data_IF_052417170394
#
_entry.id   IF_052417170394
#
_cell.length_a   1.000
_cell.length_b   1.000
_cell.length_c   1.000
_cell.angle_alpha   90.00
_cell.angle_beta   90.00
_cell.angle_gamma   90.00
#
_symmetry.space_group_name_H-M   'P 1'
#
loop_
_entity.id
_entity.type
_entity.pdbx_description
1 polymer ?
#
# COMPACT_ATOMS: atom_id res chain seq x y z
N UNK A 1 35.64 -45.02 30.93
CA UNK A 1 34.09 -44.67 31.57
C UNK A 1 34.54 -42.87 31.65
N UNK A 2 35.46 -42.76 32.20
CA UNK A 2 35.71 -41.73 32.99
C UNK A 2 35.79 -40.56 32.64
N UNK A 3 36.60 -40.67 30.76
CA UNK A 3 36.92 -39.32 30.11
C UNK A 3 35.79 -38.56 29.80
N UNK A 4 34.68 -39.32 29.63
CA UNK A 4 33.27 -38.89 29.29
C UNK A 4 32.81 -37.45 30.29
N UNK A 5 32.96 -37.89 31.76
CA UNK A 5 32.87 -36.95 32.87
C UNK A 5 33.56 -36.73 33.58
N UNK A 6 34.99 -36.30 32.83
CA UNK A 6 35.76 -35.19 33.31
C UNK A 6 35.34 -33.67 32.92
N UNK A 7 35.44 -33.09 33.75
CA UNK A 7 35.22 -31.45 33.49
C UNK A 7 35.90 -30.47 32.26
N UNK A 8 36.58 -31.40 32.02
CA UNK A 8 37.73 -30.94 30.92
C UNK A 8 36.89 -31.27 29.17
N UNK A 9 36.04 -32.47 29.79
CA UNK A 9 35.13 -33.13 28.63
C UNK A 9 33.86 -31.81 28.69
N UNK A 10 33.53 -32.03 29.63
CA UNK A 10 31.94 -30.88 29.89
C UNK A 10 32.25 -29.42 29.45
N UNK A 11 33.48 -28.96 29.59
CA UNK A 11 34.29 -27.51 29.28
C UNK A 11 34.17 -27.71 27.53
N UNK A 12 35.09 -28.50 26.54
CA UNK A 12 34.98 -28.59 25.62
C UNK A 12 33.47 -28.62 24.73
N UNK A 13 32.76 -29.20 25.34
CA UNK A 13 30.97 -30.08 24.90
C UNK A 13 30.22 -28.67 24.84
N UNK A 14 30.81 -27.52 25.66
CA UNK A 14 30.20 -26.42 26.53
C UNK A 14 30.62 -25.19 24.97
N UNK A 15 31.57 -25.29 25.07
CA UNK A 15 32.53 -24.32 24.10
C UNK A 15 32.11 -24.72 22.34
N UNK A 16 31.95 -25.97 22.32
CA UNK A 16 31.45 -26.36 20.56
C UNK A 16 29.85 -26.48 20.69
N UNK A 17 29.12 -26.46 21.76
CA UNK A 17 27.55 -25.97 21.65
C UNK A 17 27.38 -24.58 21.37
N UNK A 18 28.00 -24.14 22.29
CA UNK A 18 28.15 -22.02 22.47
C UNK A 18 28.98 -21.80 20.77
N UNK A 19 29.83 -22.56 20.39
CA UNK A 19 29.87 -22.24 19.00
C UNK A 19 28.94 -22.69 17.71
N UNK A 20 28.78 -23.93 17.81
CA UNK A 20 27.64 -24.19 16.50
C UNK A 20 26.24 -23.10 17.36
N UNK A 21 25.58 -22.63 18.44
CA UNK A 21 24.90 -21.68 18.80
C UNK A 21 24.88 -20.40 17.70
N UNK A 22 26.23 -20.01 18.32
CA UNK A 22 26.84 -18.59 17.57
C UNK A 22 26.53 -18.88 15.78
N UNK A 23 26.87 -20.33 15.39
CA UNK A 23 27.27 -19.77 13.95
C UNK A 23 25.75 -20.31 13.37
N UNK A 24 24.77 -21.13 13.73
CA UNK A 24 23.11 -20.89 13.84
C UNK A 24 22.47 -19.80 13.70
N UNK A 25 22.85 -18.58 14.82
CA UNK A 25 22.15 -17.34 15.27
C UNK A 25 23.05 -16.20 13.92
N UNK A 26 23.98 -16.63 13.60
CA UNK A 26 24.46 -15.90 12.19
C UNK A 26 23.90 -16.34 11.29
N UNK A 27 23.83 -17.39 10.75
CA UNK A 27 23.17 -17.94 9.35
C UNK A 27 21.70 -17.54 9.88
N UNK A 28 20.78 -17.63 10.49
CA UNK A 28 19.38 -17.03 10.71
C UNK A 28 19.11 -15.80 10.40
N UNK A 29 20.47 -14.52 11.26
CA UNK A 29 20.32 -13.20 10.93
C UNK A 29 20.21 -13.38 9.44
N UNK A 30 21.29 -13.78 8.79
CA UNK A 30 21.45 -13.99 7.21
C UNK A 30 19.88 -14.05 6.71
N UNK A 31 19.66 -15.43 6.97
CA UNK A 31 18.59 -15.76 6.29
C UNK A 31 17.27 -14.28 6.79
N UNK A 32 16.89 -13.91 7.83
CA UNK A 32 16.07 -12.29 7.98
C UNK A 32 16.52 -11.86 7.00
N UNK A 33 17.41 -10.92 7.45
CA UNK A 33 18.19 -10.15 6.01
C UNK A 33 17.38 -10.41 4.22
N UNK A 34 17.78 -11.46 3.87
CA UNK A 34 17.55 -11.87 2.72
C UNK A 34 16.06 -12.00 2.62
N UNK A 35 14.70 -12.57 4.07
CA UNK A 35 13.81 -12.39 3.72
C UNK A 35 12.93 -10.81 4.08
N UNK A 36 13.28 -9.86 4.35
CA UNK A 36 13.46 -8.56 4.60
C UNK A 36 13.70 -8.14 3.09
N UNK A 37 15.10 -8.19 2.96
CA UNK A 37 15.45 -7.74 1.27
C UNK A 37 13.92 -8.32 0.41
N UNK A 38 14.10 -9.25 0.09
CA UNK A 38 12.95 -9.62 -0.24
C UNK A 38 11.68 -9.37 -0.27
N UNK A 39 10.68 -9.17 0.58
CA UNK A 39 9.50 -8.18 0.83
C UNK A 39 9.37 -6.71 0.47
N UNK A 40 10.80 -6.25 0.63
CA UNK A 40 10.63 -4.55 0.32
C UNK A 40 10.62 -4.85 -1.10
N UNK A 41 11.88 -5.28 -1.43
CA UNK A 41 11.99 -5.75 -2.90
C UNK A 41 10.62 -5.77 -4.00
N UNK A 42 9.81 -6.99 -2.81
CA UNK A 42 8.71 -7.31 -4.07
C UNK A 42 7.94 -6.26 -3.77
N UNK A 43 7.61 -5.36 -2.93
CA UNK A 43 6.53 -4.12 -2.90
C UNK A 43 7.11 -2.99 -3.46
N UNK A 44 8.28 -2.63 -3.82
CA UNK A 44 8.59 -1.64 -4.67
C UNK A 44 8.15 -2.15 -5.44
N UNK A 45 8.53 -3.17 -6.24
CA UNK A 45 8.02 -3.88 -7.61
C UNK A 45 6.50 -3.75 -8.28
N UNK A 46 5.58 -4.27 -6.73
CA UNK A 46 4.07 -4.14 -7.23
C UNK A 46 4.11 -2.51 -6.89
N UNK A 47 4.20 -1.96 -5.94
CA UNK A 47 4.50 -0.35 -6.09
C UNK A 47 4.42 0.05 -7.72
N UNK A 48 5.65 -0.23 -8.18
CA UNK A 48 6.24 0.60 -9.57
C UNK A 48 5.02 -0.05 -10.76
N UNK A 49 4.74 -1.47 -10.57
CA UNK A 49 3.89 -1.99 -11.42
C UNK A 49 2.25 -1.06 -11.69
N UNK A 50 1.79 -0.94 -10.19
CA UNK A 50 0.43 -0.10 -9.86
C UNK A 50 0.50 1.38 -10.55
N UNK A 51 2.03 1.86 -10.07
CA UNK A 51 1.94 3.50 -10.57
C UNK A 51 2.28 3.29 -12.39
N UNK A 52 3.10 2.56 -12.78
CA UNK A 52 2.92 2.46 -14.43
C UNK A 52 1.36 1.73 -14.53
N UNK A 53 0.44 1.08 -14.26
CA UNK A 53 -1.10 0.76 -14.89
C UNK A 53 -1.87 2.62 -14.54
N UNK A 54 -1.44 2.96 -13.24
CA UNK A 54 -2.32 4.27 -13.27
C UNK A 54 -1.42 5.75 -14.37
N UNK A 55 -0.37 5.44 -14.74
CA UNK A 55 0.07 6.44 -15.58
C UNK A 55 -0.45 6.42 -16.74
N UNK A 56 -0.59 5.35 -17.37
CA UNK A 56 -0.96 4.93 -18.50
C UNK A 56 -2.64 5.52 -18.32
N UNK A 57 -3.25 5.71 -17.80
CA UNK A 57 -4.49 6.31 -17.39
C UNK A 57 -4.56 7.68 -17.81
N UNK A 58 -5.90 8.59 -19.05
CA UNK A 58 -5.70 9.43 -19.55
C UNK A 58 -5.95 10.23 -18.05
N UNK A 59 -5.40 11.53 -18.03
CA UNK A 59 -5.31 11.99 -16.24
C UNK A 59 -7.25 12.69 -16.35
N UNK A 60 -7.94 12.43 -17.06
CA UNK A 60 -9.22 12.77 -17.28
C UNK A 60 -10.11 11.46 -16.67
N UNK A 61 -9.22 10.15 -16.96
CA UNK A 61 -10.13 9.52 -16.38
C UNK A 61 -9.28 8.38 -15.27
N UNK A 62 -8.58 9.59 -13.99
CA UNK A 62 -8.22 9.06 -13.27
C UNK A 62 -8.85 8.79 -12.17
N UNK A 63 -10.56 8.73 -12.34
CA UNK A 63 -11.17 8.21 -11.54
C UNK A 63 -10.75 7.47 -10.74
N UNK A 64 -10.51 8.21 -9.16
CA UNK A 64 -10.31 7.65 -7.67
C UNK A 64 -11.46 6.72 -7.28
N UNK A 65 -12.40 5.31 -8.02
CA UNK A 65 -13.31 4.99 -7.85
C UNK A 65 -12.78 3.97 -6.61
N UNK A 66 -14.00 2.98 -6.45
CA UNK A 66 -13.08 1.88 -5.44
C UNK A 66 -12.88 0.76 -6.69
N UNK A 67 -12.33 0.44 -7.02
CA UNK A 67 -11.61 -0.31 -8.54
C UNK A 67 -9.95 0.07 -8.56
N UNK A 68 -9.73 1.24 -7.92
CA UNK A 68 -8.53 2.09 -8.08
C UNK A 68 -7.73 0.82 -6.61
N UNK A 69 -6.85 -0.01 -6.89
CA UNK A 69 -6.32 -0.73 -5.94
C UNK A 69 -5.34 0.45 -5.22
N UNK A 70 -5.06 0.09 -4.04
CA UNK A 70 -3.69 0.75 -3.21
C UNK A 70 -2.75 0.52 -4.00
N UNK A 71 -2.01 1.87 -3.57
CA UNK A 71 -0.34 1.91 -4.42
C UNK A 71 0.18 0.60 -3.30
N UNK A 72 0.40 0.90 -2.05
CA UNK A 72 0.88 0.29 -1.14
C UNK A 72 0.00 0.02 0.31
N UNK A 73 0.34 -0.82 0.81
CA UNK A 73 -0.53 -1.03 1.75
C UNK A 73 0.21 -0.39 3.48
N UNK A 74 1.17 -1.48 3.68
CA UNK A 74 2.45 -0.85 4.85
C UNK A 74 3.58 -0.39 4.02
N UNK A 75 4.51 0.33 5.11
CA UNK A 75 5.84 0.84 4.77
C UNK A 75 6.68 -0.21 4.63
N UNK A 76 7.48 -1.16 3.91
CA UNK A 76 7.97 -2.51 4.34
C UNK A 76 9.53 -1.79 4.48
N UNK A 77 10.04 -1.06 3.63
CA UNK A 77 11.07 -0.17 3.95
C UNK A 77 11.50 0.16 5.77
N UNK A 78 10.73 0.86 5.93
CA UNK A 78 10.28 1.63 7.24
C UNK A 78 10.52 0.52 8.28
N UNK A 79 9.95 -0.38 8.22
CA UNK A 79 10.11 -1.97 9.29
C UNK A 79 10.95 -2.41 9.34
N UNK A 80 11.67 -2.54 8.14
CA UNK A 80 13.29 -3.28 7.38
C UNK A 80 14.66 -2.46 7.22
N UNK A 81 14.31 -1.18 7.62
CA UNK A 81 15.55 -0.67 7.50
C UNK A 81 16.80 -0.69 8.14
N UNK A 82 16.39 -0.54 9.60
CA UNK A 82 17.69 -0.68 10.23
C UNK A 82 18.33 -2.44 10.18
N UNK A 83 17.72 -3.11 9.48
CA UNK A 83 18.55 -4.23 9.65
C UNK A 83 19.25 -4.10 7.84
N UNK A 84 18.49 -3.70 7.03
CA UNK A 84 19.11 -3.35 5.80
C UNK A 84 20.23 -2.72 4.81
N UNK A 85 19.86 -1.17 5.54
CA UNK A 85 21.09 0.03 5.56
C UNK A 85 21.80 -0.78 5.23
N UNK A 86 22.84 -0.97 5.88
CA UNK A 86 24.49 -1.51 5.88
C UNK A 86 24.63 -2.00 4.47
N UNK A 87 23.66 -2.56 4.07
CA UNK A 87 23.51 -3.13 2.61
C UNK A 87 23.79 -1.76 1.66
N UNK A 88 23.65 -0.59 2.03
CA UNK A 88 23.32 0.46 0.74
C UNK A 88 24.25 1.52 1.48
N UNK A 89 24.37 2.37 0.26
CA UNK A 89 25.12 3.73 0.11
C UNK A 89 24.22 4.86 0.54
N UNK A 90 24.69 5.85 1.28
CA UNK A 90 24.00 7.13 1.39
C UNK A 90 22.96 7.57 -0.26
N UNK A 91 23.30 7.47 -0.89
CA UNK A 91 22.88 7.63 -2.44
C UNK A 91 21.88 6.99 -2.46
N UNK A 92 21.80 5.31 -2.23
CA UNK A 92 20.61 4.25 -2.59
C UNK A 92 19.49 4.19 -1.29
N UNK A 93 19.97 4.54 -0.43
CA UNK A 93 19.24 4.96 1.08
C UNK A 93 18.30 6.06 0.91
N UNK A 94 18.99 7.65 0.26
CA UNK A 94 18.18 8.24 -0.03
C UNK A 94 17.03 8.52 -1.18
N UNK A 95 17.62 7.36 -2.08
CA UNK A 95 16.62 7.12 -3.43
C UNK A 95 15.47 6.19 -3.16
N UNK A 96 16.01 5.06 -2.32
CA UNK A 96 14.88 4.33 -1.21
C UNK A 96 13.78 5.42 -0.41
N UNK A 97 14.32 6.24 0.27
CA UNK A 97 13.59 7.08 1.19
C UNK A 97 12.64 7.78 -0.15
N UNK A 98 12.87 8.35 -0.83
CA UNK A 98 12.30 9.21 -2.01
C UNK A 98 11.35 8.50 -2.61
N UNK A 99 11.49 7.54 -2.98
CA UNK A 99 10.48 6.74 -3.45
C UNK A 99 9.85 6.44 -2.70
N UNK A 100 9.99 5.96 -1.31
CA UNK A 100 9.17 5.56 -0.37
C UNK A 100 7.91 6.68 -0.08
N UNK A 101 8.69 7.93 0.35
CA UNK A 101 8.17 9.61 0.16
C UNK A 101 6.99 9.34 -0.51
N UNK A 102 7.19 9.76 -1.89
CA UNK A 102 6.12 9.77 -3.39
C UNK A 102 5.39 8.86 -2.90
N UNK A 103 5.48 7.44 -3.03
CA UNK A 103 4.42 6.48 -3.01
C UNK A 103 3.62 6.48 -2.20
N UNK A 104 3.59 7.16 -0.09
CA UNK A 104 2.92 7.33 0.89
C UNK A 104 2.06 8.38 0.04
N UNK A 105 3.13 9.48 -0.26
CA UNK A 105 2.33 11.03 -0.29
C UNK A 105 1.01 10.88 -1.41
N UNK A 106 1.29 9.94 -2.73
CA UNK A 106 0.45 9.60 -3.57
C UNK A 106 -0.99 8.54 -3.24
N UNK A 107 -0.34 7.36 -2.61
CA UNK A 107 -1.36 6.95 -1.99
C UNK A 107 -2.29 7.63 -0.71
N UNK A 108 -1.97 8.22 -0.08
CA UNK A 108 -2.74 9.02 0.95
C UNK A 108 -3.66 10.10 -0.08
N UNK A 109 -3.11 10.99 -0.93
CA UNK A 109 -4.15 11.82 -1.97
C UNK A 109 -5.11 10.77 -2.79
N UNK A 110 -4.94 9.47 -2.85
CA UNK A 110 -5.60 8.63 -3.19
C UNK A 110 -6.67 8.42 -2.71
N UNK A 111 -6.47 7.92 -1.27
CA UNK A 111 -7.14 7.88 -0.08
C UNK A 111 -8.14 8.87 0.32
N UNK A 112 -7.64 9.96 0.33
CA UNK A 112 -8.40 10.95 0.47
C UNK A 112 -9.72 11.58 -0.74
N UNK A 113 -9.04 10.92 -1.72
CA UNK A 113 -10.02 11.34 -3.20
C UNK A 113 -10.84 10.57 -3.06
N UNK A 114 -10.42 9.15 -2.55
CA UNK A 114 -11.73 7.96 -2.72
C UNK A 114 -12.48 7.83 -1.13
N UNK A 115 -12.23 8.97 0.07
CA UNK A 115 -13.04 8.87 0.93
C UNK A 115 -14.00 9.85 0.69
N UNK A 116 -13.72 10.91 -0.31
CA UNK A 116 -14.78 12.20 -0.56
C UNK A 116 -15.60 11.57 -1.19
N UNK A 117 -14.87 10.80 -2.26
CA UNK A 117 -15.82 10.20 -3.29
C UNK A 117 -17.15 9.18 -2.65
N UNK A 118 -16.66 8.33 -1.64
CA UNK A 118 -17.21 7.63 -0.78
C UNK A 118 -18.72 8.36 0.24
N UNK A 119 -18.03 9.92 0.48
CA UNK A 119 -18.63 10.54 1.20
C UNK A 119 -19.85 11.11 0.73
N UNK A 120 -19.39 11.71 -0.49
CA UNK A 120 -20.25 11.96 -1.99
C UNK A 120 -21.41 11.34 -2.24
N UNK A 121 -21.19 9.70 -2.35
CA UNK A 121 -22.16 8.88 -2.72
C UNK A 121 -23.13 8.61 -1.35
N UNK A 122 -22.67 8.29 -0.62
CA UNK A 122 -23.47 8.32 0.63
C UNK A 122 -24.44 9.16 0.95
N UNK A 123 -24.03 10.44 0.72
CA UNK A 123 -24.57 11.62 1.44
C UNK A 123 -25.74 11.70 -0.03
N UNK A 124 -25.48 11.47 -1.43
CA UNK A 124 -26.30 11.14 -1.96
C UNK A 124 -27.29 10.30 -2.13
N UNK A 125 -27.50 9.33 -1.40
CA UNK A 125 -27.53 8.00 -0.97
C UNK A 125 -29.06 8.80 -0.04
N UNK A 126 -28.69 9.44 0.81
CA UNK A 126 -28.96 9.72 2.05
C UNK A 126 -30.54 10.80 2.18
N UNK A 127 -29.97 11.80 0.76
CA UNK A 127 -30.31 12.92 0.26
C UNK A 127 -31.96 12.46 -0.27
N UNK A 128 -31.44 11.52 -1.60
CA UNK A 128 -32.72 10.78 -1.87
C UNK A 128 -33.72 10.07 -1.50
N UNK A 129 -33.11 9.82 0.26
CA UNK A 129 -34.06 8.85 1.19
C UNK A 129 -34.94 9.38 2.08
N UNK A 130 -34.51 10.71 1.92
CA UNK A 130 -35.01 11.96 3.05
C UNK A 130 -36.35 12.52 1.72
N UNK A 131 -35.98 13.16 0.50
CA UNK A 131 -37.22 13.40 -0.38
C UNK A 131 -38.16 12.23 -0.82
N UNK A 132 -37.68 11.31 -0.56
CA UNK A 132 -38.74 9.44 -0.81
C UNK A 132 -39.62 9.45 0.46
N UNK A 133 -39.08 9.87 1.60
CA UNK A 133 -40.10 10.12 2.66
C UNK A 133 -41.04 11.30 2.86
N UNK A 134 -39.89 13.00 2.50
CA UNK A 134 -40.87 13.71 2.18
C UNK A 134 -41.84 13.51 1.29
N UNK A 135 -41.63 13.25 -0.05
CA UNK A 135 -42.79 12.64 -1.15
C UNK A 135 -43.98 11.67 -0.57
N UNK A 136 -43.39 10.40 0.47
CA UNK A 136 -44.77 10.41 1.58
C UNK A 136 -45.66 10.99 2.15
N UNK A 137 -44.69 11.92 3.09
CA UNK A 137 -45.73 12.48 3.39
C UNK A 137 -46.52 14.06 2.76
N UNK A 138 -46.05 14.53 1.76
CA UNK A 138 -46.78 15.39 1.13
C UNK A 138 -48.24 14.55 0.60
N UNK A 139 -48.07 13.49 0.03
CA UNK A 139 -49.11 12.92 -0.55
C UNK A 139 -49.68 11.46 0.09
N UNK A 140 -49.75 11.54 0.96
CA UNK A 140 -50.41 10.64 1.93
C UNK A 140 -51.93 10.05 1.67
N UNK A 141 -52.36 11.13 0.86
CA UNK A 141 -54.08 11.07 0.69
C UNK A 141 -54.38 10.81 -0.78
N UNK A 142 -52.97 10.86 -1.36
CA UNK A 142 -52.94 10.63 -2.78
C UNK A 142 -51.52 9.77 -3.29
N UNK A 143 -52.22 8.43 -3.01
CA UNK A 143 -51.26 6.95 -3.62
C UNK A 143 -50.59 7.20 -4.98
N UNK A 144 -51.38 7.54 -6.05
CA UNK A 144 -51.23 7.50 -7.44
C UNK A 144 -50.27 8.62 -7.74
N UNK A 145 -50.39 10.19 -7.17
CA UNK A 145 -49.35 10.82 -7.03
C UNK A 145 -47.82 10.63 -6.30
N UNK A 146 -47.79 9.55 -5.61
CA UNK A 146 -46.89 9.49 -4.54
C UNK A 146 -46.15 8.68 -5.55
N UNK A 147 -46.13 7.36 -6.21
CA UNK A 147 -46.06 6.84 -6.81
C UNK A 147 -45.56 7.26 -7.97
N UNK A 148 -46.03 7.76 -8.92
CA UNK A 148 -45.45 9.29 -10.27
C UNK A 148 -44.38 9.64 -9.48
N UNK A 149 -44.47 10.70 -8.31
CA UNK A 149 -43.13 11.51 -7.98
C UNK A 149 -41.90 10.67 -7.44
N UNK A 150 -42.48 9.28 -6.46
CA UNK A 150 -41.29 8.38 -6.63
C UNK A 150 -40.44 8.03 -7.71
N UNK A 151 -40.77 7.43 -8.54
CA UNK A 151 -40.53 6.91 -9.84
C UNK A 151 -39.87 7.72 -11.03
N UNK A 152 -40.24 9.34 -10.71
CA UNK A 152 -39.41 10.58 -11.09
C UNK A 152 -38.03 10.46 -10.52
N UNK A 153 -38.09 10.84 -9.32
CA UNK A 153 -37.23 11.12 -8.19
C UNK A 153 -36.17 10.02 -8.41
N UNK A 154 -36.64 8.64 -8.13
CA UNK A 154 -35.45 7.54 -8.71
C UNK A 154 -34.87 7.51 -10.44
N UNK A 155 -35.57 7.90 -11.04
CA UNK A 155 -35.27 8.04 -12.34
C UNK A 155 -33.76 9.31 -12.73
N UNK A 156 -34.26 10.41 -12.01
CA UNK A 156 -33.53 11.91 -12.17
C UNK A 156 -32.40 11.54 -11.59
N UNK A 157 -32.41 11.01 -10.08
CA UNK A 157 -31.02 10.14 -9.19
C UNK A 157 -30.28 9.70 -9.87
N UNK A 158 -30.58 8.79 -10.51
CA UNK A 158 -30.06 7.63 -11.41
C UNK A 158 -29.60 7.93 -12.75
N UNK A 159 -29.86 9.35 -13.13
CA UNK A 159 -29.61 9.94 -14.99
C UNK A 159 -28.49 10.89 -14.42
N UNK A 160 -28.32 11.54 -13.12
CA UNK A 160 -26.96 12.55 -12.72
C UNK A 160 -25.96 11.69 -12.10
N UNK A 161 -25.58 12.04 -13.51
CA UNK A 161 -24.14 11.01 -13.44
C UNK A 161 -23.34 11.78 -12.29
N UNK A 162 -23.33 13.31 -11.72
CA UNK A 162 -22.30 13.72 -11.00
C UNK A 162 -22.79 13.28 -9.73
N UNK A 163 -20.67 13.09 -9.37
CA UNK A 163 -20.09 13.06 -7.95
C UNK A 163 -19.93 14.17 -7.47
N UNK A 164 -19.58 14.73 -6.47
CA UNK A 164 -18.15 15.38 -6.29
C UNK A 164 -17.09 14.70 -6.41
N UNK A 165 -15.94 15.57 -6.71
CA UNK A 165 -14.75 14.90 -7.30
C UNK A 165 -13.73 15.75 -6.79
N UNK A 166 -12.20 16.03 -5.91
CA UNK A 166 -11.92 17.10 -5.52
C UNK A 166 -10.59 17.31 -6.64
N UNK A 167 -10.82 18.04 -7.09
CA UNK A 167 -9.69 17.95 -7.82
C UNK A 167 -8.21 18.05 -7.13
N UNK A 168 -7.95 18.82 -5.70
CA UNK A 168 -6.84 19.53 -5.64
C UNK A 168 -5.70 17.69 -5.15
N UNK A 169 -6.78 16.67 -4.47
CA UNK A 169 -6.11 15.57 -3.94
C UNK A 169 -5.33 14.73 -5.21
N UNK A 170 -6.58 15.02 -6.27
CA UNK A 170 -6.23 14.66 -7.63
C UNK A 170 -5.24 14.54 -8.76
N UNK A 171 -4.78 16.12 -8.52
CA UNK A 171 -3.74 16.77 -8.89
C UNK A 171 -2.78 16.47 -8.08
N UNK A 172 -2.95 15.99 -6.96
CA UNK A 172 -1.42 15.92 -6.26
C UNK A 172 -0.99 14.28 -6.33
N UNK A 173 -2.18 13.80 -6.34
CA UNK A 173 -2.18 12.46 -6.69
C UNK A 173 -0.76 11.81 -8.15
N UNK A 174 -1.30 12.80 -9.42
CA UNK A 174 -0.99 12.61 -9.99
C UNK A 174 0.66 13.40 -10.31
N UNK A 175 0.74 14.54 -10.10
CA UNK A 175 1.94 14.99 -9.63
C UNK A 175 3.37 14.29 -8.82
N UNK A 176 2.58 13.78 -7.80
CA UNK A 176 3.77 12.69 -7.28
C UNK A 176 3.77 11.42 -7.77
N UNK A 177 2.76 11.24 -8.63
CA UNK A 177 2.96 9.78 -9.53
C UNK A 177 4.54 10.17 -10.97
N UNK A 178 3.90 11.30 -11.46
CA UNK A 178 4.77 11.27 -12.59
C UNK A 178 6.44 11.61 -12.12
N UNK A 179 6.61 11.78 -10.96
CA UNK A 179 8.06 12.06 -10.25
C UNK A 179 8.96 10.88 -9.47
N UNK A 180 8.23 9.29 -9.66
CA UNK A 180 8.43 8.90 -9.09
C UNK A 180 9.50 7.82 -9.81
N UNK A 181 10.96 7.74 -9.45
CA UNK A 181 11.99 7.42 -9.96
C UNK A 181 11.95 5.44 -9.52
N UNK A 182 12.09 4.76 -10.60
CA UNK A 182 12.11 3.60 -10.30
C UNK A 182 13.15 2.86 -9.87
N UNK A 183 13.34 2.14 -8.62
CA UNK A 183 14.31 1.45 -7.94
C UNK A 183 14.45 -0.27 -8.88
N UNK A 184 14.01 -0.41 -9.29
CA UNK A 184 13.93 -2.14 -9.54
C UNK A 184 14.56 -2.23 -10.87
N UNK A 185 14.57 -1.25 -11.79
CA UNK A 185 15.77 -0.91 -13.23
C UNK A 185 17.23 -0.39 -12.43
N UNK A 186 17.30 0.30 -11.55
CA UNK A 186 18.66 0.72 -10.55
C UNK A 186 19.70 0.25 -10.48
N UNK A 187 20.95 0.16 -10.19
CA UNK A 187 22.16 -0.02 -9.49
C UNK A 187 21.49 -0.65 -7.85
N UNK A 188 20.45 0.44 -7.05
CA UNK A 188 20.14 -0.15 -5.93
C UNK A 188 19.01 -1.52 -6.07
N UNK A 189 17.86 -1.23 -7.00
CA UNK A 189 17.22 -2.85 -7.43
C UNK A 189 18.41 -4.15 -7.54
N UNK A 190 19.82 -3.77 -7.72
CA UNK A 190 20.33 -5.41 -8.43
C UNK A 190 21.01 -5.27 -6.98
N UNK A 191 21.71 -4.38 -5.62
CA UNK A 191 21.63 -4.09 -4.59
C UNK A 191 20.80 -5.75 -3.76
N UNK A 192 19.51 -4.98 -3.87
CA UNK A 192 18.14 -6.09 -3.27
C UNK A 192 18.60 -6.86 -3.67
N UNK A 193 18.77 -7.35 -5.48
CA UNK A 193 18.59 -8.87 -5.90
C UNK A 193 19.79 -9.48 -5.50
N UNK A 194 20.95 -8.53 -5.20
CA UNK A 194 22.31 -9.35 -4.63
C UNK A 194 22.12 -9.96 -3.22
N UNK A 195 21.45 -9.29 -2.29
CA UNK A 195 21.17 -9.47 -1.01
C UNK A 195 20.50 -10.78 -1.20
N UNK A 196 19.17 -11.13 -2.34
CA UNK A 196 18.64 -12.17 -2.00
C UNK A 196 19.02 -13.36 -2.67
N UNK A 197 19.83 -12.99 -3.74
CA UNK A 197 20.55 -14.48 -4.76
C UNK A 197 21.85 -14.71 -3.57
N UNK A 198 22.10 -14.01 -2.44
CA UNK A 198 23.63 -14.48 -1.68
C UNK A 198 23.43 -16.23 -0.94
N UNK A 199 24.03 -16.76 -1.67
CA UNK A 199 24.18 -18.29 -1.24
C UNK A 199 24.98 -18.56 0.10
N UNK A 200 24.72 -18.76 0.84
CA UNK A 200 25.54 -19.80 1.79
C UNK A 200 26.91 -19.89 1.98
#
# INVERSE_FOLDING_TARGET
>A
MDFLNSDLFSSIATILVGGIAWIVYRLQQKQTDKDAATIVFLQIKDAERRINDLSQQPQQELVVNNLTKPIIGENNWEKFKGRLIKYFDDDDIELINNFYIRVVSAELARAESKAVFDESLLEKARQIQVKLIDNIYENIDNPEAMRIKREELIRHANMEAFVFEPEAPKQKAFKELLHISYISSTITGDKFKKIMKSRY
#
